data_IF_810193206690
#
_entry.id   IF_810193206690
#
_cell.length_a   1.000
_cell.length_b   1.000
_cell.length_c   1.000
_cell.angle_alpha   90.00
_cell.angle_beta   90.00
_cell.angle_gamma   90.00
#
_symmetry.space_group_name_H-M   'P 1'
#
loop_
_entity.id
_entity.type
_entity.pdbx_description
1 polymer ?
#
# COMPACT_ATOMS: atom_id res chain seq x y z
N UNK A 1 -20.18 12.02 13.40
CA UNK A 1 -20.30 10.89 12.53
C UNK A 1 -18.62 10.10 12.67
N UNK A 2 -18.91 8.92 13.64
CA UNK A 2 -17.43 8.23 13.83
C UNK A 2 -16.74 7.88 12.71
N UNK A 3 -14.97 7.54 12.78
CA UNK A 3 -14.75 7.51 11.85
C UNK A 3 -14.82 5.76 11.14
N UNK A 4 -15.34 4.97 11.77
CA UNK A 4 -16.09 3.79 11.49
C UNK A 4 -17.31 3.76 10.89
N UNK A 5 -17.95 4.98 11.08
CA UNK A 5 -19.29 4.85 10.27
C UNK A 5 -19.15 6.14 8.96
N UNK A 6 -18.05 6.79 8.97
CA UNK A 6 -17.65 6.89 7.59
C UNK A 6 -16.74 6.09 6.87
N UNK A 7 -15.52 5.40 7.13
CA UNK A 7 -15.32 4.11 6.53
C UNK A 7 -16.17 3.06 5.72
N UNK A 8 -16.87 2.90 6.54
CA UNK A 8 -18.13 2.51 5.88
C UNK A 8 -18.92 2.59 4.76
N UNK A 9 -18.77 4.02 4.32
CA UNK A 9 -19.31 4.58 3.22
C UNK A 9 -18.11 4.65 1.86
N UNK A 10 -16.77 4.31 2.27
CA UNK A 10 -15.85 4.10 1.23
C UNK A 10 -16.96 3.07 -0.17
N UNK A 11 -16.16 3.20 -1.16
CA UNK A 11 -16.41 2.41 -2.10
C UNK A 11 -15.28 2.18 -2.89
N UNK A 12 -14.19 3.00 -2.86
CA UNK A 12 -13.29 2.95 -3.24
C UNK A 12 -11.97 3.12 -2.54
N UNK A 13 -10.84 2.81 -2.49
CA UNK A 13 -9.67 2.75 -1.47
C UNK A 13 -8.12 2.97 -2.92
N UNK A 14 -7.53 4.32 -2.75
CA UNK A 14 -6.53 4.42 -3.91
C UNK A 14 -5.67 4.80 -2.57
N UNK A 15 -4.66 4.64 -2.92
CA UNK A 15 -3.69 4.25 -2.27
C UNK A 15 -2.21 4.68 -2.91
N UNK A 16 -1.39 5.46 -3.05
CA UNK A 16 -0.29 5.62 -2.92
C UNK A 16 0.84 4.96 -3.28
N UNK A 17 2.16 4.93 -3.89
CA UNK A 17 3.08 3.41 -3.56
C UNK A 17 3.90 3.77 -2.86
N UNK A 18 5.02 4.82 -3.21
CA UNK A 18 6.38 5.19 -2.68
C UNK A 18 5.99 5.75 -1.03
N UNK A 19 6.16 5.63 -0.04
CA UNK A 19 5.79 5.95 1.34
C UNK A 19 4.76 5.62 1.83
N UNK A 20 3.73 4.84 1.14
CA UNK A 20 2.52 4.24 1.67
C UNK A 20 2.52 2.80 1.59
N UNK A 21 2.53 2.53 0.53
CA UNK A 21 2.49 0.80 0.50
C UNK A 21 4.08 -0.36 0.31
N UNK A 22 5.07 0.89 0.34
CA UNK A 22 6.55 0.73 0.69
C UNK A 22 6.95 1.32 1.92
N UNK A 23 7.74 1.10 1.97
CA UNK A 23 8.84 2.26 3.11
C UNK A 23 9.65 3.42 2.36
N UNK A 24 8.90 4.04 1.36
CA UNK A 24 9.67 5.12 0.30
C UNK A 24 11.55 4.15 -0.03
N UNK A 25 11.80 3.47 0.00
CA UNK A 25 13.06 3.09 -0.22
C UNK A 25 12.62 2.55 -1.73
N UNK A 26 14.30 3.03 -2.30
CA UNK A 26 14.48 2.20 -4.07
C UNK A 26 15.61 1.82 -3.56
N UNK A 27 15.39 0.48 -3.83
CA UNK A 27 16.67 -0.38 -4.12
C UNK A 27 16.99 -0.66 -5.54
N UNK A 28 17.95 -0.32 -6.05
CA UNK A 28 19.03 0.02 -7.49
C UNK A 28 19.91 -1.71 -7.36
N UNK A 29 19.48 -2.69 -8.57
CA UNK A 29 20.34 -3.73 -8.16
C UNK A 29 21.63 -3.51 -9.40
N UNK A 30 22.45 -4.35 -9.59
CA UNK A 30 23.65 -4.26 -10.68
C UNK A 30 23.53 -3.75 -11.65
N UNK A 31 21.97 -4.33 -12.41
CA UNK A 31 21.70 -4.04 -13.79
C UNK A 31 21.11 -2.67 -14.08
N UNK A 32 20.93 -1.73 -13.00
CA UNK A 32 20.37 -0.84 -12.55
C UNK A 32 18.89 -0.80 -12.65
N UNK A 33 18.17 -2.40 -12.58
CA UNK A 33 16.79 -2.24 -12.25
C UNK A 33 16.64 -2.02 -10.69
N UNK A 34 15.21 -1.14 -10.96
CA UNK A 34 14.72 -0.73 -9.56
C UNK A 34 13.51 -2.53 -8.84
N UNK A 35 13.86 -1.84 -7.63
CA UNK A 35 13.09 -3.16 -6.71
C UNK A 35 12.36 -2.43 -5.72
N UNK A 36 11.21 -2.49 -5.28
CA UNK A 36 10.25 -2.19 -4.55
C UNK A 36 9.91 -3.24 -3.54
N UNK A 37 9.89 -2.57 -2.09
CA UNK A 37 9.27 -3.92 -1.33
C UNK A 37 7.85 -3.57 -0.85
N UNK A 38 7.51 -4.68 -0.64
CA UNK A 38 5.85 -4.63 0.49
C UNK A 38 5.25 -5.60 1.16
N UNK A 39 4.89 -4.54 2.03
CA UNK A 39 4.17 -5.83 2.67
C UNK A 39 3.13 -6.91 2.89
N UNK A 40 3.56 -7.76 3.56
CA UNK A 40 2.46 -9.03 3.10
C UNK A 40 1.47 -8.95 3.73
N UNK A 41 1.13 -8.23 4.91
CA UNK A 41 -0.22 -7.92 5.15
C UNK A 41 -1.14 -6.89 4.80
N UNK A 42 -0.37 -6.35 3.93
CA UNK A 42 -1.19 -4.91 3.38
C UNK A 42 -1.59 -5.88 2.40
N UNK A 43 -1.28 -6.78 1.56
CA UNK A 43 -1.81 -7.44 0.53
C UNK A 43 -2.78 -8.52 0.75
N UNK A 44 -2.83 -9.10 2.01
CA UNK A 44 -3.81 -10.11 2.83
C UNK A 44 -5.07 -9.01 3.39
N UNK A 45 -4.54 -7.69 3.60
CA UNK A 45 -5.74 -6.70 4.24
C UNK A 45 -6.55 -6.05 3.24
N UNK A 46 -6.21 -6.20 1.80
CA UNK A 46 -6.44 -5.96 0.54
C UNK A 46 -7.30 -6.60 -0.05
N UNK A 47 -6.74 -8.17 0.02
CA UNK A 47 -7.36 -9.41 -0.53
C UNK A 47 -8.54 -9.54 0.22
N UNK A 48 -8.74 -9.32 1.85
CA UNK A 48 -9.36 -9.53 2.18
C UNK A 48 -11.21 -8.43 2.19
N UNK A 49 -10.71 -7.93 2.06
CA UNK A 49 -11.69 -6.27 1.93
C UNK A 49 -12.61 -6.58 0.64
#
# INVERSE_FOLDING_TARGET
>A
MSITEKAKQIKMLILDVDGVLTDGGIIINAEGKEIKVFNVYDGAGIELA
#
